data_IF_970709172270
#
_entry.id   IF_970709172270
#
_cell.length_a   1.000
_cell.length_b   1.000
_cell.length_c   1.000
_cell.angle_alpha   90.00
_cell.angle_beta   90.00
_cell.angle_gamma   90.00
#
_symmetry.space_group_name_H-M   'P 1'
#
loop_
_entity.id
_entity.type
_entity.pdbx_description
1 polymer ?
#
# COMPACT_ATOMS: atom_id res chain seq x y z
N UNK A 1 16.26 27.74 -4.39
CA UNK A 1 15.69 28.67 -3.54
C UNK A 1 15.57 30.04 -3.97
N UNK A 2 13.98 30.49 -3.53
CA UNK A 2 13.76 31.54 -3.90
C UNK A 2 13.29 32.68 -2.45
N UNK A 3 13.82 34.04 -2.60
CA UNK A 3 13.86 35.15 -1.66
C UNK A 3 12.61 36.07 -1.80
N UNK A 4 11.11 35.85 -1.32
CA UNK A 4 10.21 36.54 -1.48
C UNK A 4 10.23 37.30 -0.45
N UNK A 5 9.79 38.98 -0.72
CA UNK A 5 9.49 39.53 0.08
C UNK A 5 7.66 40.22 -0.01
N UNK A 6 7.60 40.80 1.45
CA UNK A 6 6.45 41.59 1.29
C UNK A 6 5.64 41.92 0.19
N UNK A 7 4.57 41.47 -0.03
CA UNK A 7 4.60 42.18 -0.92
C UNK A 7 4.30 41.46 -2.72
N UNK A 8 5.56 40.42 -2.48
CA UNK A 8 5.31 40.01 -3.93
C UNK A 8 4.40 38.95 -4.46
N UNK A 9 4.58 38.40 -5.36
CA UNK A 9 3.75 37.44 -6.35
C UNK A 9 4.35 36.06 -6.83
N UNK A 10 4.21 35.06 -6.50
CA UNK A 10 5.02 33.53 -6.88
C UNK A 10 4.08 33.35 -8.24
N UNK A 11 4.28 33.22 -9.30
CA UNK A 11 3.41 32.55 -10.37
C UNK A 11 4.40 31.25 -10.60
N UNK A 12 3.40 30.23 -10.67
CA UNK A 12 3.70 29.09 -10.98
C UNK A 12 3.13 28.36 -12.62
N UNK A 13 4.12 28.64 -13.69
CA UNK A 13 3.12 27.96 -15.13
C UNK A 13 2.79 26.71 -14.91
N UNK A 14 2.45 26.23 -16.23
CA UNK A 14 2.15 24.75 -16.56
C UNK A 14 3.32 24.03 -16.31
N UNK A 15 2.64 23.08 -15.66
CA UNK A 15 3.84 21.67 -15.81
C UNK A 15 4.84 21.12 -16.51
N UNK A 16 5.40 21.09 -17.03
CA UNK A 16 6.36 20.77 -18.45
C UNK A 16 6.79 19.16 -18.44
N UNK A 17 7.52 18.87 -17.27
CA UNK A 17 8.21 17.80 -17.22
C UNK A 17 7.17 16.81 -15.87
N UNK A 18 7.44 15.56 -15.70
CA UNK A 18 6.46 15.36 -14.47
C UNK A 18 4.76 15.01 -14.40
N UNK A 19 4.60 15.54 -13.45
CA UNK A 19 2.87 15.40 -12.88
C UNK A 19 2.69 16.36 -11.71
N UNK A 20 3.54 16.51 -10.71
CA UNK A 20 3.66 17.57 -9.74
C UNK A 20 4.78 18.17 -9.53
N UNK A 21 4.48 19.60 -8.76
CA UNK A 21 5.45 20.69 -8.12
C UNK A 21 5.29 20.87 -6.62
N UNK A 22 6.30 20.72 -6.02
CA UNK A 22 6.15 21.39 -4.27
C UNK A 22 6.53 22.72 -4.06
N UNK A 23 5.90 23.28 -3.40
CA UNK A 23 6.35 24.88 -2.75
C UNK A 23 6.59 24.37 -1.23
N UNK A 24 7.71 24.33 -0.74
CA UNK A 24 8.53 24.07 -0.08
C UNK A 24 8.71 25.92 0.46
N UNK A 25 8.51 25.70 2.02
CA UNK A 25 8.35 27.13 2.87
C UNK A 25 9.46 26.88 3.71
N UNK A 26 10.48 27.66 4.23
CA UNK A 26 11.77 27.52 5.02
C UNK A 26 10.99 27.83 5.91
N UNK A 27 11.34 27.06 7.52
CA UNK A 27 10.06 27.12 8.50
C UNK A 27 9.17 26.28 8.31
N UNK A 28 8.49 25.73 7.16
CA UNK A 28 6.93 25.17 7.02
C UNK A 28 5.98 25.73 7.32
N UNK A 29 5.12 25.70 6.74
CA UNK A 29 3.84 25.93 7.09
C UNK A 29 2.98 25.59 9.21
N UNK A 30 2.52 26.43 9.07
CA UNK A 30 2.21 26.33 10.93
C UNK A 30 0.70 25.57 10.81
N UNK A 31 0.35 24.64 10.49
CA UNK A 31 -0.80 24.03 10.16
C UNK A 31 -1.36 23.30 11.31
N UNK A 32 -2.56 22.62 11.95
CA UNK A 32 -2.66 21.91 13.23
C UNK A 32 -2.06 20.51 12.69
N UNK A 33 -1.48 20.29 13.57
CA UNK A 33 -1.44 18.20 13.07
C UNK A 33 -2.81 17.62 13.24
N UNK A 34 -2.62 16.60 12.66
CA UNK A 34 -4.13 15.72 13.12
C UNK A 34 -4.34 14.54 12.82
N UNK A 35 -3.91 13.58 14.07
CA UNK A 35 -3.58 12.19 13.60
C UNK A 35 -2.30 11.75 13.56
N UNK A 36 -1.27 12.51 14.11
CA UNK A 36 0.03 12.96 13.74
C UNK A 36 1.01 13.34 12.43
N UNK A 37 -0.36 14.09 11.67
CA UNK A 37 -0.16 14.68 10.37
C UNK A 37 -0.57 15.72 9.66
N UNK A 38 0.62 16.50 8.72
CA UNK A 38 0.04 17.92 9.19
C UNK A 38 -0.49 18.26 7.51
N UNK A 39 -0.63 16.64 6.89
CA UNK A 39 -1.30 16.58 5.58
C UNK A 39 -3.17 16.90 5.53
N UNK A 40 -3.30 17.27 4.20
CA UNK A 40 -4.72 17.37 4.06
C UNK A 40 -5.39 16.00 3.18
N UNK A 41 -5.88 15.45 4.24
CA UNK A 41 -6.52 14.16 3.44
C UNK A 41 -8.23 14.44 2.88
N UNK A 42 -8.31 15.15 1.34
CA UNK A 42 -9.48 15.64 0.58
C UNK A 42 -10.78 14.67 0.65
N UNK A 43 -10.24 13.59 0.53
CA UNK A 43 -11.34 12.62 0.49
C UNK A 43 -12.43 12.72 2.33
N UNK A 44 -11.17 12.46 2.79
CA UNK A 44 -11.85 12.57 4.07
C UNK A 44 -12.84 13.80 4.55
N UNK A 45 -11.96 15.18 3.44
CA UNK A 45 -12.34 16.17 4.21
C UNK A 45 -11.37 16.54 5.84
N UNK A 46 -10.58 16.55 5.62
CA UNK A 46 -9.76 16.89 7.31
C UNK A 46 -8.39 17.15 7.14
N UNK A 47 -7.91 17.39 8.06
CA UNK A 47 -6.29 17.44 8.24
C UNK A 47 -5.82 18.73 7.23
N UNK A 48 -4.52 19.10 7.71
CA UNK A 48 -3.86 19.95 6.88
C UNK A 48 -4.58 21.65 7.17
N UNK A 49 -4.72 22.72 5.79
CA UNK A 49 -5.88 23.40 5.74
C UNK A 49 -6.86 23.41 5.63
N UNK A 50 -7.76 23.43 6.92
CA UNK A 50 -9.69 23.33 6.33
C UNK A 50 -9.89 21.86 5.81
N UNK A 51 -9.15 20.98 5.66
CA UNK A 51 -9.73 19.35 4.95
C UNK A 51 -9.70 19.57 3.55
N UNK A 52 -9.43 20.61 2.60
CA UNK A 52 -9.72 20.77 1.50
C UNK A 52 -8.63 21.23 0.83
N UNK A 53 -8.72 21.28 -0.71
CA UNK A 53 -7.79 21.95 -1.30
C UNK A 53 -7.55 23.53 -1.07
N UNK A 54 -6.42 24.42 -1.22
CA UNK A 54 -6.47 25.50 -1.41
C UNK A 54 -7.68 26.51 -2.18
N UNK A 55 -7.93 27.20 -1.72
CA UNK A 55 -9.35 28.37 -2.87
C UNK A 55 -8.63 29.65 -2.67
N UNK A 56 -8.73 30.30 -3.57
CA UNK A 56 -8.08 31.86 -3.50
C UNK A 56 -8.82 33.10 -2.16
N UNK A 57 -8.13 32.70 -2.06
CA UNK A 57 -8.15 34.00 -0.49
C UNK A 57 -7.68 33.41 0.27
N UNK A 58 -7.54 31.91 0.62
CA UNK A 58 -6.82 31.28 1.66
C UNK A 58 -5.27 31.87 2.16
N UNK A 59 -5.14 32.04 3.28
CA UNK A 59 -4.28 32.55 4.08
C UNK A 59 -3.48 31.39 4.64
N UNK A 60 -2.29 30.95 4.49
CA UNK A 60 -1.43 29.68 5.44
C UNK A 60 -0.43 30.69 6.02
N UNK A 61 -0.59 30.07 7.30
CA UNK A 61 0.30 30.86 8.66
C UNK A 61 1.99 30.36 8.26
N UNK A 62 2.59 30.59 7.71
CA UNK A 62 4.31 30.31 8.07
C UNK A 62 5.17 30.60 9.53
N UNK A 63 5.58 29.62 9.63
CA UNK A 63 7.03 30.02 10.86
C UNK A 63 8.12 30.90 10.28
N UNK A 64 8.11 32.24 11.29
CA UNK A 64 9.08 33.45 10.83
C UNK A 64 10.31 32.73 10.94
N UNK A 65 11.04 32.66 9.45
CA UNK A 65 12.77 32.92 9.57
C UNK A 65 13.43 34.03 8.85
N UNK A 66 14.42 34.36 9.65
CA UNK A 66 15.42 35.13 9.24
C UNK A 66 16.53 34.67 8.16
N UNK A 67 16.59 35.71 7.63
CA UNK A 67 17.25 35.31 6.25
C UNK A 67 18.11 34.05 5.72
N UNK A 68 18.21 33.55 4.44
CA UNK A 68 18.33 32.26 4.07
C UNK A 68 19.74 32.68 2.86
N UNK A 69 20.30 31.67 2.50
CA UNK A 69 21.58 31.94 1.68
C UNK A 69 20.59 31.10 0.58
N UNK A 70 20.70 31.16 -0.42
CA UNK A 70 19.80 30.99 -2.49
C UNK A 70 20.45 29.81 -2.21
N UNK A 71 20.06 28.59 -2.68
CA UNK A 71 20.95 26.86 -2.50
C UNK A 71 19.95 26.92 -4.23
N UNK A 72 20.31 26.63 -4.89
CA UNK A 72 20.59 25.73 -5.99
C UNK A 72 20.77 24.41 -6.44
N UNK A 73 19.66 23.60 -6.76
CA UNK A 73 20.47 22.14 -7.41
C UNK A 73 21.51 22.18 -8.81
N UNK A 74 22.47 21.69 -8.33
CA UNK A 74 22.74 21.64 -9.59
C UNK A 74 22.30 21.13 -11.12
N UNK A 75 22.49 21.05 -12.05
CA UNK A 75 22.02 20.02 -13.31
C UNK A 75 21.81 19.09 -13.21
N UNK A 76 23.14 18.00 -12.69
CA UNK A 76 23.55 17.02 -12.75
C UNK A 76 22.35 16.38 -11.16
N UNK A 77 22.28 17.04 -10.24
CA UNK A 77 21.36 16.99 -8.80
C UNK A 77 19.63 16.52 -9.09
N UNK A 78 19.49 16.84 -10.47
CA UNK A 78 18.16 17.15 -11.24
C UNK A 78 17.77 15.64 -11.45
N UNK A 79 16.51 15.02 -11.27
CA UNK A 79 16.35 14.41 -11.72
C UNK A 79 15.91 13.61 -12.86
N UNK A 80 15.61 13.30 -14.03
CA UNK A 80 15.57 13.11 -15.44
C UNK A 80 13.90 12.17 -15.45
N UNK A 81 13.44 13.15 -16.00
CA UNK A 81 12.10 12.65 -16.29
C UNK A 81 11.68 12.64 -17.63
N UNK A 82 11.16 11.27 -17.77
CA UNK A 82 10.68 10.70 -19.07
C UNK A 82 8.91 10.30 -19.00
N UNK A 83 8.85 9.78 -20.35
CA UNK A 83 7.33 9.05 -20.58
C UNK A 83 7.19 7.49 -20.65
N UNK A 84 8.52 7.50 -20.46
CA UNK A 84 8.91 5.61 -20.21
C UNK A 84 9.61 5.61 -18.93
N UNK A 85 8.73 4.97 -18.14
CA UNK A 85 9.10 4.64 -16.62
C UNK A 85 9.59 2.91 -16.09
N UNK A 86 11.26 3.23 -16.07
CA UNK A 86 11.53 1.93 -15.39
C UNK A 86 11.17 1.93 -13.98
N UNK A 87 10.76 1.66 -13.45
CA UNK A 87 10.52 1.18 -11.66
C UNK A 87 10.57 -0.30 -11.10
N UNK A 88 12.16 -0.27 -10.30
CA UNK A 88 12.47 -1.39 -9.18
C UNK A 88 11.12 -1.54 -8.62
N UNK A 89 10.97 -2.88 -8.29
CA UNK A 89 10.07 -3.87 -7.32
C UNK A 89 10.50 -5.01 -7.06
N UNK A 90 10.19 -5.22 -6.01
CA UNK A 90 10.37 -6.75 -5.32
C UNK A 90 9.22 -7.64 -5.18
N UNK A 91 9.16 -8.62 -5.44
CA UNK A 91 8.30 -9.62 -5.61
C UNK A 91 7.61 -10.27 -5.06
N UNK A 92 6.35 -10.02 -4.78
CA UNK A 92 5.34 -10.97 -3.54
C UNK A 92 4.95 -9.45 -2.99
N UNK A 93 3.92 -9.94 -2.35
CA UNK A 93 3.81 -11.10 -1.07
C UNK A 93 3.01 -12.29 -1.94
N UNK A 94 1.83 -11.99 -2.95
CA UNK A 94 1.02 -12.49 -3.56
C UNK A 94 1.59 -13.48 -4.82
N UNK A 95 2.48 -14.18 -5.02
CA UNK A 95 2.77 -14.62 -6.49
C UNK A 95 2.27 -15.90 -7.01
N UNK A 96 2.85 -16.55 -7.73
CA UNK A 96 3.13 -17.87 -8.07
C UNK A 96 3.52 -18.93 -7.47
N UNK A 97 2.80 -20.23 -7.32
CA UNK A 97 1.87 -20.60 -8.16
C UNK A 97 0.58 -20.17 -7.47
N UNK A 98 0.07 -19.70 -6.10
CA UNK A 98 -0.81 -19.09 -5.33
C UNK A 98 -2.07 -18.76 -5.70
N UNK A 99 -1.39 -17.84 -6.37
CA UNK A 99 -2.84 -16.91 -6.71
C UNK A 99 -2.30 -16.24 -8.42
N UNK A 100 -1.02 -16.38 -8.90
CA UNK A 100 -0.89 -16.05 -10.47
C UNK A 100 -0.42 -17.53 -10.96
N UNK A 101 -0.56 -17.41 -12.50
CA UNK A 101 0.41 -18.71 -13.42
C UNK A 101 1.73 -17.99 -13.20
N UNK A 102 3.12 -19.08 -13.16
CA UNK A 102 3.99 -18.54 -13.93
C UNK A 102 4.21 -17.57 -14.64
N UNK A 103 3.43 -18.03 -15.92
CA UNK A 103 3.19 -17.07 -17.18
C UNK A 103 2.81 -15.70 -17.00
N UNK A 104 1.94 -15.66 -16.13
CA UNK A 104 1.40 -14.43 -15.82
C UNK A 104 2.21 -13.53 -15.19
N UNK A 105 3.51 -14.03 -14.08
CA UNK A 105 4.36 -13.27 -13.92
C UNK A 105 5.72 -12.92 -14.90
N UNK A 106 5.74 -14.03 -15.68
CA UNK A 106 6.84 -13.33 -16.59
C UNK A 106 6.55 -12.41 -17.21
N UNK A 107 4.81 -12.27 -17.97
CA UNK A 107 4.23 -11.12 -18.51
C UNK A 107 4.50 -10.45 -17.42
N UNK A 108 4.00 -10.00 -16.47
CA UNK A 108 3.92 -9.16 -15.90
C UNK A 108 5.02 -8.33 -15.90
N UNK A 109 6.41 -8.88 -15.85
CA UNK A 109 7.58 -8.08 -16.11
C UNK A 109 7.96 -8.01 -17.19
N UNK A 110 7.84 -8.38 -18.60
CA UNK A 110 7.90 -8.10 -19.29
C UNK A 110 7.36 -7.19 -20.45
N UNK A 111 5.83 -6.91 -19.93
CA UNK A 111 4.89 -5.97 -20.66
C UNK A 111 5.14 -4.82 -19.99
N UNK A 112 4.73 -3.57 -20.82
CA UNK A 112 4.60 -2.16 -20.47
C UNK A 112 3.41 -1.73 -19.99
N UNK A 113 3.10 -1.27 -19.03
CA UNK A 113 1.91 -0.80 -18.65
C UNK A 113 1.88 0.60 -18.84
N UNK A 114 0.62 0.93 -19.66
CA UNK A 114 0.05 2.44 -20.12
C UNK A 114 -0.61 3.27 -18.51
N UNK A 115 -0.48 4.38 -17.99
CA UNK A 115 -0.99 5.20 -17.17
C UNK A 115 -2.75 5.25 -17.45
N UNK A 116 -3.21 4.64 -16.67
CA UNK A 116 -4.77 5.14 -16.74
C UNK A 116 -5.04 6.75 -16.60
N UNK A 117 -6.21 7.50 -17.37
CA UNK A 117 -6.17 8.85 -17.09
C UNK A 117 -7.30 8.96 -15.72
N UNK A 118 -7.96 7.58 -14.93
CA UNK A 118 -8.34 8.15 -13.69
C UNK A 118 -7.41 7.44 -12.51
N UNK A 119 -6.13 8.39 -12.31
CA UNK A 119 -5.47 7.85 -11.52
C UNK A 119 -5.45 9.02 -10.01
N UNK A 120 -4.57 8.71 -9.28
CA UNK A 120 -4.86 9.53 -8.09
C UNK A 120 -3.67 9.50 -7.57
N UNK A 121 -3.61 9.76 -6.29
CA UNK A 121 -2.87 9.49 -4.99
C UNK A 121 -2.98 8.22 -4.23
N UNK A 122 -4.79 8.22 -4.26
CA UNK A 122 -4.84 6.58 -3.32
C UNK A 122 -4.40 5.89 -4.56
N UNK A 123 -4.39 5.68 -5.80
CA UNK A 123 -4.09 4.67 -6.77
C UNK A 123 -3.95 4.90 -7.86
N UNK A 124 -2.45 4.43 -8.35
CA UNK A 124 -2.22 4.45 -10.24
C UNK A 124 -2.71 3.58 -10.55
N UNK A 125 -3.42 3.81 -11.41
CA UNK A 125 -4.36 2.48 -12.41
C UNK A 125 -3.45 2.76 -13.49
N UNK A 126 -3.04 1.77 -13.93
CA UNK A 126 -2.37 0.38 -15.05
C UNK A 126 -3.23 -0.12 -15.70
N UNK A 127 -2.75 0.37 -17.36
CA UNK A 127 -3.39 -0.41 -18.58
C UNK A 127 -2.47 -1.68 -19.05
N UNK A 128 -3.24 -2.84 -18.96
CA UNK A 128 -1.82 -4.13 -19.82
C UNK A 128 -2.55 -4.94 -19.99
N UNK A 129 -2.06 -6.53 -20.28
CA UNK A 129 -2.44 -7.38 -20.47
C UNK A 129 -3.35 -7.98 -19.32
N UNK A 130 -4.66 -8.81 -19.14
CA UNK A 130 -5.34 -9.67 -18.38
C UNK A 130 -4.30 -10.70 -17.59
N UNK A 131 -4.24 -11.19 -16.38
CA UNK A 131 -3.75 -12.15 -15.92
C UNK A 131 -4.89 -13.05 -16.48
N UNK A 132 -4.01 -14.66 -16.53
CA UNK A 132 -5.00 -15.80 -16.85
C UNK A 132 -5.31 -16.48 -15.65
N UNK A 133 -4.71 -16.35 -14.16
CA UNK A 133 -5.06 -16.28 -13.02
C UNK A 133 -4.36 -18.16 -12.66
N UNK A 134 -4.26 -18.40 -11.52
CA UNK A 134 -4.12 -19.57 -10.94
C UNK A 134 -5.49 -20.07 -10.35
N UNK A 135 -6.19 -19.10 -9.77
CA UNK A 135 -7.32 -19.54 -8.62
C UNK A 135 -8.47 -19.11 -10.23
N UNK A 136 -8.44 -20.77 -10.52
CA UNK A 136 -9.22 -21.13 -11.46
C UNK A 136 -11.23 -21.08 -11.58
N UNK A 137 -11.11 -21.55 -9.71
CA UNK A 137 -12.62 -21.55 -8.78
C UNK A 137 -12.83 -20.14 -8.95
N UNK A 138 -12.44 -19.23 -8.81
CA UNK A 138 -12.34 -17.94 -7.99
C UNK A 138 -11.49 -17.18 -6.86
N UNK A 139 -12.00 -16.04 -6.99
CA UNK A 139 -11.40 -15.60 -5.32
C UNK A 139 -12.22 -15.98 -4.15
N UNK A 140 -12.32 -15.12 -3.02
CA UNK A 140 -12.84 -15.40 -2.13
C UNK A 140 -14.69 -15.52 -2.20
N UNK A 141 -15.59 -15.74 -2.07
CA UNK A 141 -16.41 -16.13 -1.65
C UNK A 141 -16.88 -16.20 -3.07
N UNK A 142 -16.10 -16.77 -4.38
CA UNK A 142 -17.02 -16.91 -5.72
C UNK A 142 -16.62 -15.55 -6.58
N UNK A 143 -15.68 -14.86 -5.81
CA UNK A 143 -15.68 -13.50 -6.38
C UNK A 143 -14.80 -13.70 -7.51
N UNK A 144 -13.81 -12.72 -7.97
CA UNK A 144 -13.05 -12.60 -9.13
C UNK A 144 -11.45 -12.99 -8.02
N UNK A 145 -10.84 -14.22 -9.24
CA UNK A 145 -9.71 -14.92 -8.46
C UNK A 145 -8.82 -13.60 -7.63
N UNK A 146 -8.72 -12.48 -8.14
CA UNK A 146 -7.61 -11.29 -7.25
C UNK A 146 -8.10 -11.13 -6.35
N UNK A 147 -9.68 -11.10 -5.31
CA UNK A 147 -10.24 -11.37 -4.58
C UNK A 147 -9.40 -12.17 -3.16
N UNK A 148 -9.04 -11.73 -2.16
CA UNK A 148 -8.52 -12.81 -1.24
C UNK A 148 -9.66 -11.94 0.39
N UNK A 149 -9.17 -12.35 1.16
CA UNK A 149 -9.78 -12.19 2.34
C UNK A 149 -9.08 -10.82 2.55
N UNK A 150 -8.89 -9.65 3.85
CA UNK A 150 -8.44 -9.05 4.24
C UNK A 150 -7.09 -9.34 4.27
N UNK A 151 -6.40 -8.23 3.33
CA UNK A 151 -4.63 -8.10 3.88
C UNK A 151 -4.59 -6.80 3.87
N UNK A 152 -3.00 -6.75 4.95
CA UNK A 152 -2.36 -5.41 4.93
C UNK A 152 -1.67 -4.74 3.74
N UNK A 153 -1.62 -3.56 3.38
CA UNK A 153 -0.58 -3.31 1.60
C UNK A 153 0.30 -2.55 2.33
N UNK A 154 1.17 -2.76 1.77
CA UNK A 154 2.75 -1.64 1.39
C UNK A 154 2.32 -0.24 0.89
N UNK A 155 3.19 0.52 1.02
CA UNK A 155 2.71 1.68 0.18
C UNK A 155 3.82 1.30 -1.29
N UNK A 156 3.43 1.58 -2.19
CA UNK A 156 3.81 1.12 -3.51
C UNK A 156 3.80 -0.07 -3.75
N UNK A 157 2.59 -1.39 -3.05
CA UNK A 157 2.36 -2.69 -3.49
C UNK A 157 1.36 -2.33 -4.60
N UNK A 158 1.38 -2.70 -5.72
CA UNK A 158 0.89 -3.11 -6.58
C UNK A 158 -0.07 -4.53 -6.55
N UNK A 159 -1.34 -3.76 -6.85
CA UNK A 159 -3.07 -4.98 -6.19
C UNK A 159 -3.61 -5.16 -7.51
N UNK A 160 -3.89 -6.38 -7.81
CA UNK A 160 -4.86 -6.48 -8.39
C UNK A 160 -6.39 -6.15 -8.64
N UNK A 161 -7.23 -5.06 -8.85
CA UNK A 161 -9.03 -5.02 -8.66
C UNK A 161 -9.17 -5.14 -10.09
N UNK A 162 -9.66 -6.44 -9.71
CA UNK A 162 -10.21 -7.08 -10.59
C UNK A 162 -9.02 -7.90 -11.87
N UNK A 163 -9.09 -7.62 -13.32
CA UNK A 163 -7.96 -7.62 -14.08
C UNK A 163 -6.78 -6.49 -14.28
N UNK A 164 -7.33 -5.36 -13.42
CA UNK A 164 -6.33 -4.49 -13.54
C UNK A 164 -5.65 -3.91 -12.35
N UNK A 165 -4.59 -3.86 -12.71
CA UNK A 165 -3.23 -3.06 -11.38
C UNK A 165 -3.49 -1.83 -11.50
N UNK A 166 -3.30 -2.24 -9.83
CA UNK A 166 -3.09 -0.45 -9.55
C UNK A 166 -2.00 -0.21 -8.80
N UNK A 167 -1.47 0.56 -8.54
CA UNK A 167 0.18 1.33 -7.65
C UNK A 167 -0.70 1.70 -6.23
N UNK A 168 -0.70 1.96 -5.54
CA UNK A 168 -0.79 2.11 -4.44
C UNK A 168 -0.03 3.03 -3.43
N UNK A 169 -0.78 4.21 -3.33
CA UNK A 169 0.32 5.56 -2.90
C UNK A 169 -0.43 5.72 -1.58
N UNK A 170 0.43 7.16 -0.77
CA UNK A 170 0.13 7.00 0.66
C UNK A 170 -0.72 7.73 0.95
N UNK A 171 -2.18 7.71 0.07
CA UNK A 171 -3.17 7.83 0.62
C UNK A 171 -4.37 6.84 0.10
N UNK A 172 -3.35 5.69 -0.29
CA UNK A 172 -3.98 4.71 -0.82
C UNK A 172 -5.12 3.70 0.44
N UNK A 173 -5.62 2.79 0.38
CA UNK A 173 -6.18 1.63 1.41
C UNK A 173 -4.75 1.14 2.45
N UNK A 174 -5.16 1.13 3.72
CA UNK A 174 -4.10 -0.01 4.56
C UNK A 174 -4.28 -1.34 4.20
N UNK A 175 -5.56 -1.33 3.59
CA UNK A 175 -6.23 -3.07 4.05
C UNK A 175 -6.99 -3.03 2.98
N UNK A 176 -7.16 -4.05 2.77
CA UNK A 176 -8.23 -4.49 1.35
C UNK A 176 -8.38 -6.00 1.14
N UNK A 177 -9.06 -6.51 0.01
CA UNK A 177 -8.96 -7.69 -0.62
C UNK A 177 -8.95 -8.05 -1.74
N UNK A 178 -7.33 -7.37 -2.08
CA UNK A 178 -6.85 -7.82 -3.68
C UNK A 178 -5.44 -8.55 -3.46
N UNK A 179 -4.87 -9.30 -4.16
CA UNK A 179 -3.54 -9.64 -4.28
C UNK A 179 -2.52 -8.95 -4.77
N UNK A 180 -1.32 -9.02 -4.43
CA UNK A 180 -0.58 -8.29 -5.14
C UNK A 180 0.74 -8.90 -5.31
N UNK A 181 1.37 -8.93 -6.58
CA UNK A 181 2.34 -9.47 -7.12
C UNK A 181 3.48 -8.85 -6.68
N UNK A 182 3.63 -7.38 -6.74
CA UNK A 182 5.05 -6.74 -6.37
C UNK A 182 4.39 -5.92 -5.68
N UNK A 183 5.67 -4.98 -5.29
CA UNK A 183 5.89 -4.00 -4.36
C UNK A 183 7.05 -3.36 -5.06
N UNK A 184 6.89 -1.43 -5.05
CA UNK A 184 7.60 -0.89 -5.27
C UNK A 184 8.83 -0.59 -3.86
N UNK A 185 10.06 -0.51 -4.74
CA UNK A 185 10.94 -0.35 -3.52
C UNK A 185 11.40 0.74 -2.96
N UNK A 186 11.51 0.96 -1.84
CA UNK A 186 11.25 2.34 -1.16
C UNK A 186 12.24 3.89 -1.68
N UNK A 187 13.44 3.63 -2.43
CA UNK A 187 13.95 4.54 -3.04
C UNK A 187 13.79 4.77 -4.87
N UNK A 188 12.41 4.22 -5.31
CA UNK A 188 11.64 4.53 -6.48
C UNK A 188 10.31 5.01 -6.45
N UNK A 189 9.67 5.33 -4.80
CA UNK A 189 8.42 5.69 -5.13
C UNK A 189 8.29 7.35 -5.29
N UNK A 190 9.26 8.27 -4.88
CA UNK A 190 8.98 9.24 -5.90
C UNK A 190 8.91 9.46 -7.15
N UNK A 191 8.96 8.29 -7.75
CA UNK A 191 8.98 8.05 -9.70
C UNK A 191 7.10 8.24 -9.33
N UNK A 192 6.42 7.16 -8.32
CA UNK A 192 5.35 7.37 -8.84
C UNK A 192 4.39 8.74 -8.46
N UNK A 193 4.83 9.63 -7.46
CA UNK A 193 4.67 10.49 -7.72
C UNK A 193 4.73 11.99 -9.05
N UNK A 194 5.65 11.34 -9.94
CA UNK A 194 5.52 12.12 -11.39
C UNK A 194 4.76 11.41 -12.38
N UNK A 195 4.32 10.05 -11.80
CA UNK A 195 3.32 9.36 -13.16
C UNK A 195 2.32 10.22 -13.85
N UNK A 196 2.27 10.08 -14.89
CA UNK A 196 0.78 10.99 -15.43
C UNK A 196 0.16 10.11 -16.42
N UNK A 197 -1.33 10.40 -16.50
CA UNK A 197 -1.87 9.81 -18.15
C UNK A 197 -1.54 9.57 -18.99
N UNK A 198 -1.00 8.54 -19.99
CA UNK A 198 -0.43 8.29 -21.30
C UNK A 198 1.01 7.56 -20.81
N UNK A 199 1.28 8.16 -19.62
CA UNK A 199 3.06 7.54 -19.38
C UNK A 199 3.16 6.36 -19.58
N UNK A 200 4.84 5.55 -19.58
CA UNK A 200 3.82 3.87 -19.50
C UNK A 200 5.03 3.42 -18.34
N UNK A 201 5.32 2.29 -17.98
CA UNK A 201 6.03 1.99 -16.81
C UNK A 201 5.78 0.15 -17.43
N UNK A 202 7.33 0.14 -16.99
CA UNK A 202 8.20 -1.25 -16.43
C UNK A 202 8.22 -1.36 -15.50
N UNK A 203 8.22 -2.73 -14.67
CA UNK A 203 8.49 -3.25 -13.41
C UNK A 203 9.87 -4.07 -14.14
N UNK A 204 10.85 -3.84 -13.07
CA UNK A 204 12.23 -4.21 -13.56
C UNK A 204 12.47 -5.06 -11.73
N UNK A 205 11.82 -6.54 -11.80
CA UNK A 205 12.27 -6.90 -10.81
C UNK A 205 13.55 -6.83 -9.96
N UNK A 206 13.87 -6.82 -8.81
CA UNK A 206 15.27 -6.81 -8.14
C UNK A 206 14.99 -7.92 -6.73
N UNK A 207 16.30 -7.87 -6.68
CA UNK A 207 16.77 -8.58 -5.09
C UNK A 207 16.08 -7.47 -3.82
N UNK A 208 16.50 -8.14 -2.90
CA UNK A 208 16.08 -7.27 -1.59
C UNK A 208 17.34 -6.87 -1.60
N UNK A 209 18.87 -7.65 -1.50
CA UNK A 209 20.32 -7.39 -1.42
C UNK A 209 20.05 -5.85 -2.33
N UNK A 210 19.80 -6.11 -3.60
CA UNK A 210 20.27 -4.69 -4.71
C UNK A 210 19.22 -3.26 -4.19
N UNK A 211 17.81 -3.79 -3.92
CA UNK A 211 16.70 -2.81 -3.05
C UNK A 211 17.99 -2.10 -1.94
N UNK A 212 18.53 -2.90 -1.52
CA UNK A 212 18.92 -2.34 0.38
C UNK A 212 20.18 -1.42 -0.62
N UNK A 213 20.66 -1.53 -1.83
CA UNK A 213 22.11 -0.97 -2.15
C UNK A 213 21.40 0.30 -2.65
N UNK A 214 20.35 0.51 -3.05
CA UNK A 214 19.40 1.47 -4.03
C UNK A 214 19.24 2.16 -2.57
N UNK A 215 18.18 1.53 -1.86
CA UNK A 215 18.19 2.33 -0.70
C UNK A 215 19.24 3.51 -0.12
N UNK A 216 20.59 3.13 0.17
CA UNK A 216 21.02 3.21 0.69
C UNK A 216 22.09 4.74 -0.12
N UNK A 217 21.73 4.36 -1.34
CA UNK A 217 22.82 4.82 -2.28
C UNK A 217 21.63 6.24 -2.31
N UNK A 218 20.16 6.07 -2.34
CA UNK A 218 18.88 7.52 -2.10
C UNK A 218 18.94 8.01 -1.20
N UNK A 219 19.09 7.16 0.13
CA UNK A 219 19.44 8.15 1.19
C UNK A 219 20.72 8.74 1.08
N UNK A 220 21.83 8.41 0.86
CA UNK A 220 23.32 9.02 0.86
C UNK A 220 23.05 10.56 -0.19
N UNK A 221 22.53 10.03 -1.10
CA UNK A 221 21.89 11.25 -2.02
C UNK A 221 21.44 12.61 -1.14
N UNK A 222 19.98 12.42 -0.66
CA UNK A 222 19.39 13.22 0.01
C UNK A 222 19.97 13.93 1.39
N UNK A 223 21.12 13.08 1.92
CA UNK A 223 21.95 13.74 2.68
C UNK A 223 23.41 14.20 2.66
N UNK A 224 23.67 13.88 1.75
CA UNK A 224 24.65 14.48 1.21
C UNK A 224 25.26 15.64 0.67
N UNK A 225 25.71 16.57 1.28
CA UNK A 225 26.28 18.40 0.87
C UNK A 225 26.73 17.90 -0.53
N UNK A 226 27.26 17.26 -1.33
CA UNK A 226 27.98 16.54 -1.95
C UNK A 226 27.69 17.23 -3.95
N UNK A 227 28.56 17.62 -4.35
CA UNK A 227 28.11 18.29 -5.32
C UNK A 227 28.42 16.84 -6.68
N UNK A 228 28.59 15.69 -6.06
CA UNK A 228 28.30 14.62 -7.13
C UNK A 228 27.19 13.75 -8.23
N UNK A 229 27.85 13.10 -8.74
CA UNK A 229 26.47 13.26 -9.62
C UNK A 229 25.74 11.10 -8.96
N UNK A 230 24.55 12.14 -8.42
CA UNK A 230 23.93 11.30 -8.03
C UNK A 230 22.67 10.45 -9.02
N UNK A 231 22.99 9.20 -9.20
CA UNK A 231 22.37 8.42 -10.13
C UNK A 231 21.22 7.41 -9.67
N UNK A 232 20.03 8.86 -9.45
CA UNK A 232 18.83 8.15 -9.06
C UNK A 232 18.22 7.03 -10.17
N UNK A 233 18.59 6.45 -10.99
CA UNK A 233 17.90 5.20 -11.80
C UNK A 233 19.40 4.68 -12.51
N UNK A 234 19.46 3.45 -11.44
CA UNK A 234 20.62 2.75 -11.84
C UNK A 234 20.17 2.18 -12.79
N UNK A 235 20.58 1.85 -13.91
CA UNK A 235 20.22 0.67 -15.31
C UNK A 235 20.54 -0.46 -14.27
N UNK A 236 19.45 -1.24 -14.08
CA UNK A 236 19.28 -2.86 -13.58
C UNK A 236 18.93 -3.97 -14.82
N UNK A 237 20.08 -4.25 -15.07
CA UNK A 237 19.06 -5.59 -16.17
C UNK A 237 18.94 -7.11 -15.42
N UNK A 238 17.68 -6.92 -15.08
CA UNK A 238 16.61 -7.95 -14.63
C UNK A 238 17.18 -9.42 -15.41
N UNK A 239 17.90 -10.18 -14.71
CA UNK A 239 18.17 -11.80 -14.88
C UNK A 239 16.86 -12.44 -14.54
N UNK A 240 15.89 -13.04 -15.31
CA UNK A 240 14.50 -13.56 -14.27
C UNK A 240 15.13 -14.54 -13.41
N UNK A 241 15.81 -15.11 -13.37
CA UNK A 241 16.62 -16.52 -12.99
C UNK A 241 16.88 -16.02 -11.37
N UNK A 242 16.85 -14.90 -11.09
CA UNK A 242 16.93 -14.16 -9.54
C UNK A 242 15.54 -13.78 -8.85
N UNK A 243 14.41 -13.58 -9.46
CA UNK A 243 13.30 -13.70 -8.92
C UNK A 243 13.59 -14.30 -7.81
N UNK A 244 13.26 -13.48 -6.51
CA UNK A 244 13.19 -13.97 -4.93
C UNK A 244 11.62 -14.75 -4.76
N UNK A 245 11.69 -15.81 -3.90
CA UNK A 245 10.36 -16.17 -4.02
C UNK A 245 9.40 -15.36 -3.27
N UNK A 246 8.07 -15.90 -3.01
CA UNK A 246 6.93 -14.51 -2.79
C UNK A 246 6.61 -14.99 -1.28
N UNK A 247 7.49 -16.20 -0.81
CA UNK A 247 7.40 -16.95 0.30
C UNK A 247 9.01 -16.29 1.07
N UNK A 248 9.56 -15.93 2.19
CA UNK A 248 10.41 -15.79 2.61
C UNK A 248 10.79 -17.06 3.01
N UNK A 249 9.80 -17.64 4.35
CA UNK A 249 10.04 -19.10 5.02
C UNK A 249 8.48 -19.43 5.26
N UNK A 250 8.34 -20.96 5.77
CA UNK A 250 7.06 -21.36 6.61
C UNK A 250 7.36 -21.84 7.31
N UNK A 251 6.77 -21.55 8.93
CA UNK A 251 6.73 -22.77 9.96
C UNK A 251 5.29 -23.51 9.52
N UNK A 252 5.86 -24.92 10.16
CA UNK A 252 4.75 -25.85 9.71
C UNK A 252 3.66 -25.73 11.74
N UNK A 253 2.61 -25.54 11.73
CA UNK A 253 1.84 -25.66 12.99
C UNK A 253 2.12 -27.03 13.70
N UNK A 254 2.37 -26.67 15.07
CA UNK A 254 2.64 -27.80 15.71
C UNK A 254 1.06 -27.82 17.03
N UNK A 255 0.77 -28.88 17.75
CA UNK A 255 -0.29 -28.89 18.44
C UNK A 255 -0.94 -27.97 18.45
N UNK A 256 -2.23 -27.64 17.74
CA UNK A 256 -2.91 -26.75 17.28
C UNK A 256 -2.76 -25.64 17.29
N UNK A 257 -1.25 -25.01 16.81
CA UNK A 257 -0.80 -23.45 16.36
C UNK A 257 -1.16 -23.85 15.04
N UNK A 258 -1.56 -22.93 14.37
CA UNK A 258 -1.70 -22.85 13.01
C UNK A 258 -0.01 -22.79 11.90
N UNK A 259 -0.45 -23.05 10.96
CA UNK A 259 0.98 -23.13 10.09
C UNK A 259 1.26 -21.22 9.88
N UNK A 260 2.41 -20.58 10.36
CA UNK A 260 3.14 -19.35 9.91
C UNK A 260 3.91 -19.14 8.05
N UNK A 261 3.30 -18.05 7.87
CA UNK A 261 4.19 -17.97 6.31
C UNK A 261 4.61 -16.49 6.21
N UNK A 262 5.76 -16.25 5.87
CA UNK A 262 6.47 -14.80 6.14
C UNK A 262 6.62 -14.92 4.45
N UNK A 263 6.20 -13.44 4.08
CA UNK A 263 6.22 -12.66 2.56
C UNK A 263 7.28 -11.77 2.53
N UNK A 264 7.70 -11.46 1.44
CA UNK A 264 8.31 -10.36 1.34
C UNK A 264 7.29 -8.98 0.67
N UNK A 265 6.93 -8.23 1.18
CA UNK A 265 6.30 -7.07 0.95
C UNK A 265 7.01 -5.65 0.34
N UNK A 266 8.13 -5.25 -0.44
CA UNK A 266 9.08 -5.08 -0.49
C UNK A 266 10.41 -4.97 0.32
N UNK A 267 10.97 -4.00 0.04
CA UNK A 267 12.16 -3.34 1.38
C UNK A 267 12.31 -3.34 2.43
N UNK A 268 10.87 -2.46 2.47
CA UNK A 268 10.51 -2.13 4.18
C UNK A 268 9.53 -2.40 4.52
N UNK A 269 8.62 -3.52 4.09
CA UNK A 269 7.87 -4.78 4.96
C UNK A 269 7.80 -5.57 4.82
N UNK A 270 7.40 -6.31 5.66
CA UNK A 270 7.21 -8.31 5.92
C UNK A 270 5.87 -8.42 6.48
N UNK A 271 5.36 -9.36 5.59
CA UNK A 271 4.12 -9.84 5.55
C UNK A 271 3.83 -11.14 6.44
N UNK A 272 2.86 -11.31 7.53
CA UNK A 272 3.09 -12.27 8.54
C UNK A 272 1.80 -12.76 8.24
N UNK A 273 1.61 -14.03 7.53
CA UNK A 273 0.33 -15.12 7.79
C UNK A 273 0.11 -16.00 8.61
N UNK A 274 -0.90 -16.29 9.46
CA UNK A 274 -1.47 -17.06 9.94
C UNK A 274 -2.66 -18.47 8.97
N UNK A 275 -2.28 -19.88 9.11
CA UNK A 275 -3.19 -20.36 8.63
C UNK A 275 -3.78 -20.68 7.26
N UNK A 276 -4.94 -21.13 7.33
CA UNK A 276 -5.38 -20.78 5.89
C UNK A 276 -6.49 -19.53 5.32
N UNK A 277 -7.02 -19.40 4.43
CA UNK A 277 -7.61 -18.06 3.70
C UNK A 277 -8.71 -18.28 4.05
N UNK A 278 -9.17 -18.29 5.48
CA UNK A 278 -10.32 -18.66 6.14
C UNK A 278 -10.97 -16.98 7.34
N UNK A 279 -11.51 -16.75 7.46
CA UNK A 279 -12.31 -15.52 8.72
C UNK A 279 -12.09 -16.68 10.08
N UNK A 280 -10.93 -16.43 11.10
CA UNK A 280 -10.99 -17.16 12.51
C UNK A 280 -10.49 -16.11 13.33
N UNK A 281 -11.56 -16.24 14.42
CA UNK A 281 -11.08 -15.30 15.39
C UNK A 281 -10.05 -15.74 16.15
N UNK A 282 -9.65 -16.90 16.02
CA UNK A 282 -8.28 -17.69 16.81
C UNK A 282 -7.34 -17.04 16.13
N UNK A 283 -7.22 -17.10 14.51
CA UNK A 283 -6.24 -16.38 13.77
C UNK A 283 -5.93 -14.50 13.83
N UNK A 284 -7.10 -13.88 14.13
CA UNK A 284 -6.94 -12.41 14.77
C UNK A 284 -6.35 -12.36 15.98
N UNK A 285 -6.58 -13.04 17.24
CA UNK A 285 -5.84 -13.23 18.21
C UNK A 285 -4.36 -13.80 18.51
N UNK A 286 -3.94 -14.57 17.50
CA UNK A 286 -2.68 -14.92 17.58
C UNK A 286 -2.10 -13.43 16.47
N UNK A 287 -2.83 -13.27 15.72
CA UNK A 287 -1.98 -11.40 14.71
C UNK A 287 -1.92 -10.46 16.14
N UNK A 288 -2.99 -11.05 17.21
CA UNK A 288 -2.71 -9.66 18.24
C UNK A 288 -1.60 -10.24 19.61
N UNK A 289 -1.64 -11.59 19.33
CA UNK A 289 -0.05 -11.97 20.41
C UNK A 289 0.93 -11.51 19.71
N UNK A 290 0.98 -11.50 18.59
CA UNK A 290 2.12 -10.84 17.70
C UNK A 290 2.61 -9.67 17.93
N UNK A 291 1.33 -8.73 17.66
CA UNK A 291 1.42 -7.38 18.06
C UNK A 291 1.98 -7.03 19.28
N UNK A 292 2.08 -7.74 20.10
CA UNK A 292 1.82 -7.21 21.43
C UNK A 292 3.47 -7.71 21.67
N UNK A 293 3.89 -9.24 21.13
CA UNK A 293 5.10 -9.43 21.76
C UNK A 293 6.26 -8.03 20.61
N UNK A 294 5.97 -8.01 19.81
CA UNK A 294 6.83 -6.89 18.64
C UNK A 294 6.95 -5.46 19.41
N UNK A 295 6.31 -5.50 19.95
CA UNK A 295 5.99 -4.19 21.08
C UNK A 295 6.30 -3.82 22.25
N UNK A 296 6.05 -5.62 22.76
CA UNK A 296 6.91 -5.01 24.12
C UNK A 296 8.57 -5.19 23.99
N UNK A 297 9.47 -6.28 22.94
CA UNK A 297 10.10 -6.15 22.62
C UNK A 297 11.17 -4.58 22.18
N UNK A 298 10.19 -3.65 21.64
CA UNK A 298 10.90 -2.26 21.27
C UNK A 298 11.93 -2.54 20.36
N UNK A 299 11.90 -3.01 19.18
CA UNK A 299 12.89 -3.34 18.15
C UNK A 299 13.12 -2.49 17.64
N UNK A 300 13.97 -1.89 17.75
CA UNK A 300 14.58 -0.72 16.57
C UNK A 300 14.28 -0.78 15.42
N UNK A 301 14.11 0.23 14.42
CA UNK A 301 13.99 0.80 13.12
C UNK A 301 12.47 -0.05 13.20
N UNK A 302 11.60 -0.64 13.97
CA UNK A 302 10.06 -1.00 13.50
C UNK A 302 9.18 0.18 13.18
N UNK A 303 8.66 0.77 12.50
CA UNK A 303 7.76 2.10 11.73
C UNK A 303 6.43 1.73 12.38
N UNK A 304 6.01 1.12 11.88
CA UNK A 304 4.07 0.16 12.31
C UNK A 304 4.09 -0.65 12.15
N UNK A 305 2.76 -1.65 12.71
CA UNK A 305 2.07 -2.52 12.86
C UNK A 305 0.66 -2.61 11.85
N UNK A 306 0.34 -3.07 11.38
CA UNK A 306 -1.05 -3.18 10.65
C UNK A 306 -1.50 -4.39 10.55
N UNK A 307 -2.57 -4.92 11.56
CA UNK A 307 -2.94 -6.01 11.45
C UNK A 307 -3.98 -6.32 10.28
N UNK A 308 -4.24 -7.61 9.74
CA UNK A 308 -5.20 -7.91 8.87
C UNK A 308 -6.22 -8.97 10.09
N UNK A 309 -6.85 -9.75 9.55
CA UNK A 309 -7.55 -10.46 10.23
C UNK A 309 -6.69 -11.81 11.02
N UNK A 310 -5.82 -12.25 9.86
CA UNK A 310 -4.98 -13.92 9.72
C UNK A 310 -3.43 -13.38 9.37
N UNK A 311 -3.40 -11.56 9.35
CA UNK A 311 -1.95 -11.46 9.02
C UNK A 311 -1.49 -10.54 9.32
N UNK A 312 -0.58 -9.58 9.84
CA UNK A 312 0.40 -8.63 10.17
C UNK A 312 1.22 -7.93 9.41
N UNK A 313 1.31 -6.82 8.77
CA UNK A 313 1.97 -6.20 7.82
C UNK A 313 2.88 -5.53 9.42
N UNK A 314 4.27 -5.51 9.34
CA UNK A 314 5.33 -5.10 9.80
C UNK A 314 6.08 -3.83 8.63
N UNK A 315 5.80 -2.49 8.62
CA UNK A 315 6.62 -1.75 8.95
C UNK A 315 7.52 -1.28 9.06
N UNK A 316 8.65 -1.30 8.38
CA UNK A 316 9.87 -0.88 8.98
C UNK A 316 11.38 -0.37 7.82
N UNK A 317 12.45 0.40 9.15
CA UNK A 317 13.25 0.74 8.39
C UNK A 317 14.33 0.10 7.79
N UNK A 318 14.38 -0.27 6.74
CA UNK A 318 15.52 -1.45 6.19
C UNK A 318 16.93 -0.94 6.25
N UNK A 319 17.42 0.33 6.65
CA UNK A 319 18.56 0.87 6.64
C UNK A 319 18.94 0.86 7.97
N UNK A 320 18.14 0.48 8.97
CA UNK A 320 18.30 0.45 10.61
C UNK A 320 18.07 -1.31 10.96
N UNK A 321 17.08 -1.70 10.50
CA UNK A 321 16.66 -3.13 10.68
C UNK A 321 16.49 -3.97 9.20
N UNK A 322 17.89 -5.34 9.47
CA UNK A 322 17.42 -6.28 8.09
C UNK A 322 16.97 -7.58 8.23
N UNK A 323 15.97 -7.38 6.70
CA UNK A 323 14.62 -8.48 6.93
C UNK A 323 15.00 -9.81 7.36
N UNK A 324 16.24 -10.25 6.98
CA UNK A 324 17.21 -11.39 7.59
C UNK A 324 16.70 -11.43 8.84
N UNK A 325 17.36 -10.44 10.15
CA UNK A 325 16.98 -10.42 11.17
C UNK A 325 15.42 -10.29 11.80
N UNK A 326 14.75 -9.38 10.92
CA UNK A 326 13.59 -9.26 11.38
C UNK A 326 13.24 -10.65 11.41
N UNK A 327 13.15 -11.07 10.55
CA UNK A 327 12.66 -12.71 10.11
C UNK A 327 12.88 -13.63 10.94
N UNK A 328 14.29 -13.47 11.83
CA UNK A 328 14.25 -14.42 13.02
C UNK A 328 13.94 -13.91 14.08
N UNK A 329 13.56 -12.99 14.20
CA UNK A 329 13.32 -12.28 15.64
C UNK A 329 11.38 -12.91 15.10
N UNK A 330 10.96 -12.94 14.33
CA UNK A 330 9.72 -13.09 14.47
C UNK A 330 9.53 -14.67 14.44
N UNK A 331 10.81 -15.28 13.82
CA UNK A 331 10.46 -17.02 13.98
C UNK A 331 10.79 -17.85 15.01
N UNK A 332 11.57 -16.96 16.00
CA UNK A 332 11.25 -16.85 17.52
C UNK A 332 10.59 -16.72 18.80
N UNK A 333 9.62 -15.69 18.01
CA UNK A 333 8.35 -14.94 18.64
C UNK A 333 7.01 -16.24 18.87
N UNK A 334 7.56 -17.09 17.58
CA UNK A 334 6.67 -18.59 17.68
C UNK A 334 6.37 -19.44 18.42
N UNK A 335 7.45 -19.39 18.95
CA UNK A 335 7.84 -20.34 20.46
C UNK A 335 7.94 -19.70 21.38
N UNK A 336 7.12 -17.89 22.06
CA UNK A 336 7.08 -17.16 22.82
C UNK A 336 5.83 -16.76 23.29
N UNK A 337 4.62 -16.91 21.84
CA UNK A 337 3.31 -16.54 21.85
C UNK A 337 2.60 -17.56 22.59
N UNK A 338 2.12 -16.74 23.67
CA UNK A 338 0.66 -17.66 24.25
C UNK A 338 -0.02 -18.64 23.62
N UNK A 339 -0.56 -19.32 24.56
CA UNK A 339 -2.28 -20.34 23.84
C UNK A 339 -3.14 -19.36 23.45
N UNK A 340 -3.60 -18.71 22.41
CA UNK A 340 -4.85 -18.09 22.02
C UNK A 340 -6.13 -18.45 22.46
N UNK A 341 -6.50 -19.74 22.64
CA UNK A 341 -7.82 -20.32 23.66
C UNK A 341 -7.89 -19.87 24.71
N UNK A 342 -6.65 -19.58 25.47
CA UNK A 342 -6.57 -19.09 27.26
C UNK A 342 -6.14 -17.43 26.88
N UNK A 343 -6.21 -16.60 26.40
CA UNK A 343 -6.02 -15.07 26.07
C UNK A 343 -7.42 -14.38 26.25
N UNK A 344 -7.17 -13.38 27.55
CA UNK A 344 -7.94 -12.68 27.77
C UNK A 344 -7.25 -11.25 27.17
N UNK A 345 -7.94 -10.39 26.62
CA UNK A 345 -7.74 -9.46 26.10
C UNK A 345 -8.96 -7.75 26.81
N UNK A 346 -8.08 -7.06 26.97
CA UNK A 346 -9.43 -5.44 27.45
C UNK A 346 -10.11 -5.77 25.60
N UNK A 347 -11.42 -5.38 26.01
CA UNK A 347 -12.60 -5.31 25.38
C UNK A 347 -13.12 -3.70 25.37
N UNK A 348 -13.76 -3.36 24.34
CA UNK A 348 -14.89 -2.33 24.63
C UNK A 348 -16.22 -2.70 23.76
N UNK A 349 -17.28 -2.02 24.12
CA UNK A 349 -18.59 -1.86 23.29
C UNK A 349 -18.72 -0.41 22.72
N UNK A 350 -18.69 -0.25 21.37
CA UNK A 350 -18.96 0.48 20.55
C UNK A 350 -19.97 0.62 19.60
N UNK A 351 -20.99 1.11 19.94
CA UNK A 351 -22.37 1.91 19.28
C UNK A 351 -22.01 2.46 18.11
N UNK A 352 -22.24 1.65 16.69
CA UNK A 352 -21.95 2.89 15.47
C UNK A 352 -23.81 2.68 14.94
N UNK A 353 -24.18 4.49 14.47
CA UNK A 353 -24.88 4.07 13.58
C UNK A 353 -25.00 3.18 12.48
N UNK A 354 -26.30 2.74 12.15
CA UNK A 354 -25.98 1.80 10.33
C UNK A 354 -27.13 2.06 10.08
N UNK A 355 -26.85 2.24 9.07
CA UNK A 355 -28.10 2.23 7.59
C UNK A 355 -28.41 1.39 7.04
N UNK A 356 -29.61 0.65 6.71
CA UNK A 356 -29.48 -0.41 6.58
C UNK A 356 -30.60 -0.50 5.29
N UNK A 357 -30.53 -0.86 4.39
CA UNK A 357 -31.08 -1.03 2.87
C UNK A 357 -31.65 0.49 2.39
N UNK A 358 -30.54 1.37 2.63
CA UNK A 358 -31.07 2.84 2.83
C UNK A 358 -30.95 3.03 1.22
N UNK A 359 -31.75 4.25 0.86
CA UNK A 359 -31.76 4.70 -0.30
C UNK A 359 -30.66 5.15 -1.28
N UNK A 360 -29.57 5.67 -0.48
CA UNK A 360 -28.45 6.18 -1.05
C UNK A 360 -27.46 4.68 -1.30
N UNK A 361 -27.67 3.82 -0.79
CA UNK A 361 -27.03 2.01 -0.64
C UNK A 361 -27.63 1.79 -2.58
N UNK A 362 -28.92 2.09 -2.43
CA UNK A 362 -29.61 1.42 -3.61
C UNK A 362 -28.89 1.80 -5.18
N UNK A 363 -29.19 3.95 -4.80
CA UNK A 363 -28.81 4.49 -5.70
C UNK A 363 -27.35 4.28 -6.45
N UNK A 364 -26.52 4.18 -5.18
CA UNK A 364 -25.05 3.63 -5.35
C UNK A 364 -25.09 2.41 -6.46
N UNK A 365 -25.99 1.28 -5.70
CA UNK A 365 -25.63 -0.29 -6.22
C UNK A 365 -26.47 -0.12 -8.07
N UNK A 366 -27.45 1.09 -8.20
CA UNK A 366 -27.82 1.13 -9.56
C UNK A 366 -26.67 2.11 -10.44
N UNK A 367 -26.05 2.78 -9.84
CA UNK A 367 -25.10 3.38 -10.51
C UNK A 367 -23.75 2.79 -10.75
N UNK A 368 -23.50 1.87 -9.73
CA UNK A 368 -22.42 1.02 -10.31
C UNK A 368 -22.89 -0.24 -11.46
N UNK A 369 -24.10 -0.80 -11.43
CA UNK A 369 -24.65 -1.78 -12.67
C UNK A 369 -24.54 -0.64 -13.82
N UNK A 370 -24.22 0.62 -13.94
CA UNK A 370 -24.68 1.87 -15.30
C UNK A 370 -23.52 1.37 -15.33
N UNK A 371 -22.60 2.07 -14.65
CA UNK A 371 -21.08 2.72 -14.91
C UNK A 371 -20.29 1.55 -14.54
N UNK A 372 -20.11 0.18 -14.17
CA UNK A 372 -19.01 -0.45 -14.26
C UNK A 372 -19.25 -1.79 -14.46
N UNK A 373 -20.20 -2.26 -13.75
CA UNK A 373 -20.29 -3.90 -14.08
C UNK A 373 -22.14 -4.17 -13.70
N UNK A 374 -22.76 -4.37 -15.19
CA UNK A 374 -24.03 -4.61 -14.98
C UNK A 374 -24.63 -6.01 -14.19
N UNK A 375 -23.64 -6.78 -13.99
CA UNK A 375 -23.40 -8.66 -13.42
C UNK A 375 -23.08 -8.58 -12.63
N UNK A 376 -22.78 -7.94 -11.90
CA UNK A 376 -21.71 -7.96 -11.01
C UNK A 376 -22.58 -8.85 -9.45
N UNK A 377 -22.06 -9.72 -8.55
CA UNK A 377 -22.64 -11.07 -7.98
C UNK A 377 -23.84 -9.96 -6.73
N UNK A 378 -22.88 -9.22 -6.58
CA UNK A 378 -23.86 -8.66 -5.33
C UNK A 378 -24.51 -7.42 -5.73
N UNK A 379 -24.76 -7.19 -7.44
CA UNK A 379 -26.06 -6.39 -7.63
C UNK A 379 -27.02 -7.39 -8.15
N UNK A 380 -28.60 -6.86 -8.06
CA UNK A 380 -28.97 -5.21 -7.60
C UNK A 380 -29.16 -5.15 -5.96
N UNK A 381 -28.52 -6.97 -5.29
CA UNK A 381 -29.18 -6.42 -3.74
C UNK A 381 -28.35 -6.94 -2.89
N UNK A 382 -27.06 -6.46 -2.34
CA UNK A 382 -26.37 -7.03 -1.45
C UNK A 382 -26.38 -7.59 -0.17
N UNK A 383 -27.85 -7.44 0.37
CA UNK A 383 -27.72 -8.17 1.53
C UNK A 383 -28.39 -9.63 0.85
N UNK A 384 -29.44 -9.74 -0.19
CA UNK A 384 -29.95 -11.21 -0.68
C UNK A 384 -28.40 -11.72 -1.26
N UNK A 385 -26.71 -10.71 -1.53
CA UNK A 385 -25.51 -11.43 -1.98
C UNK A 385 -24.82 -12.70 -0.74
N UNK A 386 -25.36 -11.79 0.47
CA UNK A 386 -24.75 -11.53 1.83
C UNK A 386 -25.39 -13.26 2.00
N UNK A 387 -27.07 -13.03 2.39
CA UNK A 387 -27.75 -14.49 2.30
C UNK A 387 -27.40 -15.81 1.67
N UNK A 388 -27.28 -15.58 0.84
CA UNK A 388 -27.16 -16.88 -0.52
C UNK A 388 -25.38 -17.31 -0.61
N UNK A 389 -24.38 -16.02 -0.48
CA UNK A 389 -23.56 -16.74 0.03
C UNK A 389 -22.82 -17.05 1.13
N UNK A 390 -23.54 -17.07 2.23
CA UNK A 390 -23.28 -17.31 4.05
C UNK A 390 -24.42 -19.02 4.06
N UNK A 391 -25.45 -19.11 2.95
CA UNK A 391 -26.31 -19.79 3.10
C UNK A 391 -27.46 -19.63 4.19
N UNK A 392 -27.58 -18.86 4.27
CA UNK A 392 -28.74 -18.08 5.48
C UNK A 392 -30.30 -18.51 5.29
N UNK A 393 -30.75 -18.32 5.77
CA UNK A 393 -32.41 -19.08 5.40
C UNK A 393 -33.51 -17.88 4.92
N UNK A 394 -32.81 -16.70 5.42
CA UNK A 394 -33.51 -15.17 4.98
C UNK A 394 -32.74 -13.76 5.09
N UNK A 395 -32.71 -12.71 4.22
CA UNK A 395 -32.16 -11.71 5.15
C UNK A 395 -32.83 -11.14 6.27
N UNK A 396 -33.89 -11.38 6.81
CA UNK A 396 -33.65 -10.98 8.39
C UNK A 396 -32.55 -12.14 8.85
N UNK A 397 -32.70 -13.18 8.80
CA UNK A 397 -31.35 -13.85 9.44
C UNK A 397 -29.95 -12.98 9.38
N UNK A 398 -29.55 -11.99 8.13
CA UNK A 398 -28.52 -11.36 7.69
C UNK A 398 -28.71 -10.01 8.59
N UNK A 399 -29.92 -9.80 9.02
CA UNK A 399 -30.13 -8.45 9.68
C UNK A 399 -30.17 -8.68 11.25
N UNK A 400 -29.96 -10.01 11.84
CA UNK A 400 -30.12 -10.52 13.30
C UNK A 400 -28.86 -10.54 13.62
N UNK A 401 -28.36 -11.30 12.00
CA UNK A 401 -26.84 -11.51 12.75
C UNK A 401 -25.78 -9.85 12.86
N UNK A 402 -25.84 -8.69 11.61
CA UNK A 402 -25.39 -8.13 11.62
C UNK A 402 -25.74 -6.85 12.92
N UNK A 403 -26.78 -6.64 13.45
CA UNK A 403 -27.13 -5.96 14.73
C UNK A 403 -27.09 -7.08 16.27
N UNK A 404 -26.69 -8.25 16.06
CA UNK A 404 -26.37 -8.91 17.06
C UNK A 404 -24.85 -7.86 17.87
#
# INVERSE_FOLDING_TARGET
TLNVKKGQILKTGKITTGCRSYIGIKGGFNVPAYLGSQATFTLGQFGGHAGRNLLIGDMLPITAYNSVETVALSAAQVPSFSHTWNIAVMYGPHGAPDFFTKRDIERFFEQEFEIHFNSSRTGIRLVGEKPEWARTDGGEAGLHPSNIHDNAYAIGAIDFTGDMPIILGPDGPSLGGFVCPAVVVSSELWKIGQLKAGDKVKFIPISYDQAQVLNQKYSAALTADTTENVEFSPSFHAEMETLSDAVLATLKGENARPDVTYRPAGNSYLLVEYGELVLDLNLRFRIHALMQWVKDQSIEGIIDLTPGIRSLQIHFDSLVLDQKHLLSLLQQAESELPDVTAMEVPSRTVYLPLAWEDSQTQLATERYMQTVRPDAPWCPDNVEFIRRINGLDSKQAVKDIVFS
#
